data_IF_034412118555
#
_entry.id   IF_034412118555
#
_cell.length_a   1.000
_cell.length_b   1.000
_cell.length_c   1.000
_cell.angle_alpha   90.00
_cell.angle_beta   90.00
_cell.angle_gamma   90.00
#
_symmetry.space_group_name_H-M   'P 1'
#
loop_
_entity.id
_entity.type
_entity.pdbx_description
1 polymer ?
#
# COMPACT_ATOMS: atom_id res chain seq x y z
N UNK A 1 6.90 10.47 -1.45
CA UNK A 1 5.86 10.85 -0.47
C UNK A 1 6.89 12.19 0.32
N UNK A 2 7.41 12.98 0.58
CA UNK A 2 7.92 14.06 1.28
C UNK A 2 6.98 14.31 2.47
N UNK A 3 6.10 14.11 2.44
CA UNK A 3 4.66 14.63 3.53
C UNK A 3 4.77 13.03 4.57
N UNK A 4 4.73 12.19 4.36
CA UNK A 4 5.15 11.28 5.11
C UNK A 4 6.26 10.76 5.94
N UNK A 5 5.37 11.71 6.85
CA UNK A 5 6.66 12.25 8.37
C UNK A 5 6.41 11.01 9.08
N UNK A 6 7.40 11.38 10.17
CA UNK A 6 6.82 9.70 11.12
C UNK A 6 5.87 9.88 12.11
N UNK A 7 5.28 11.23 12.57
CA UNK A 7 3.77 11.33 13.13
C UNK A 7 2.83 10.34 12.03
N UNK A 8 2.93 10.71 10.65
CA UNK A 8 1.80 9.85 9.75
C UNK A 8 2.12 8.74 9.49
N UNK A 9 3.09 8.17 9.45
CA UNK A 9 3.74 6.72 9.40
C UNK A 9 3.16 5.87 10.97
N UNK A 10 3.57 6.38 11.99
CA UNK A 10 3.04 5.79 13.58
C UNK A 10 1.25 5.74 13.37
N UNK A 11 0.77 6.77 12.68
CA UNK A 11 -0.76 6.81 12.46
C UNK A 11 -1.87 6.03 12.02
N UNK A 12 -0.87 5.89 10.44
CA UNK A 12 -1.28 4.69 9.55
C UNK A 12 -0.70 3.29 9.99
N UNK A 13 0.21 2.81 10.75
CA UNK A 13 0.39 1.77 11.72
C UNK A 13 -0.57 1.68 12.63
N UNK A 14 -1.10 2.52 13.51
CA UNK A 14 -1.95 2.18 14.37
C UNK A 14 -2.93 1.84 13.70
N UNK A 15 -3.59 2.68 12.49
CA UNK A 15 -4.90 1.99 11.47
C UNK A 15 -4.77 0.75 10.83
N UNK A 16 -3.46 0.66 10.97
CA UNK A 16 -2.75 -1.00 9.92
C UNK A 16 -3.47 -1.65 11.55
N UNK A 17 -2.92 -1.88 12.48
CA UNK A 17 -3.07 -2.56 13.51
C UNK A 17 -4.38 -2.63 14.17
N UNK A 18 -4.93 -1.62 13.78
CA UNK A 18 -6.88 -1.43 14.12
C UNK A 18 -7.48 -2.50 13.05
N UNK A 19 -6.70 -2.91 11.97
CA UNK A 19 -7.16 -3.76 10.60
C UNK A 19 -8.57 -2.89 9.86
N UNK A 20 -7.78 -1.07 9.88
CA UNK A 20 -8.52 -0.18 8.69
C UNK A 20 -7.77 0.43 7.77
N UNK A 21 -6.21 -0.09 7.78
CA UNK A 21 -5.76 0.27 6.89
C UNK A 21 -4.61 -0.61 6.40
N UNK A 22 -4.36 -1.13 4.82
CA UNK A 22 -4.06 -2.10 3.86
C UNK A 22 -2.96 -1.89 3.56
N UNK A 23 -1.75 -2.81 3.12
CA UNK A 23 -0.73 -2.82 1.96
C UNK A 23 -0.63 -3.90 1.47
N UNK A 24 -0.50 -3.75 0.25
CA UNK A 24 -0.27 -4.68 -0.73
C UNK A 24 1.47 -4.67 -1.42
N UNK A 25 1.74 -5.80 -1.52
CA UNK A 25 3.32 -5.63 -1.19
C UNK A 25 3.50 -6.71 -2.71
N UNK A 26 4.45 -5.94 -3.45
CA UNK A 26 4.80 -7.07 -4.30
C UNK A 26 6.35 -6.94 -4.86
N UNK A 27 6.50 -8.50 -4.69
CA UNK A 27 7.73 -9.10 -4.19
C UNK A 27 8.45 -9.41 -5.78
N UNK A 28 9.78 -9.25 -5.85
CA UNK A 28 10.56 -10.05 -6.77
C UNK A 28 11.81 -11.10 -5.97
N UNK A 29 11.75 -12.10 -6.19
CA UNK A 29 11.95 -13.35 -5.30
C UNK A 29 11.80 -12.78 -4.06
N UNK A 30 13.13 -12.64 -3.04
CA UNK A 30 13.18 -12.27 -1.43
C UNK A 30 13.21 -10.56 -1.09
N UNK A 31 13.11 -9.78 -2.53
CA UNK A 31 13.30 -8.28 -2.51
C UNK A 31 11.71 -7.52 -2.54
N UNK A 32 11.61 -6.58 -1.85
CA UNK A 32 10.17 -5.75 -1.94
C UNK A 32 10.45 -4.67 -2.80
N UNK A 33 9.85 -4.74 -3.86
CA UNK A 33 10.31 -4.34 -5.02
C UNK A 33 9.03 -3.05 -5.52
N UNK A 34 8.16 -3.09 -5.01
CA UNK A 34 6.79 -2.23 -4.85
C UNK A 34 5.72 -2.47 -3.37
N UNK A 35 4.90 -1.67 -4.09
CA UNK A 35 3.43 -2.29 -3.28
C UNK A 35 2.82 -0.30 -3.85
N UNK A 36 1.85 -0.59 -2.82
CA UNK A 36 0.86 0.41 -2.32
C UNK A 36 0.06 -0.02 -0.90
N UNK A 37 -0.28 1.39 0.15
CA UNK A 37 -1.50 1.26 1.09
C UNK A 37 -2.18 2.09 1.02
N UNK A 38 -3.53 1.77 1.87
CA UNK A 38 -4.76 2.48 1.94
C UNK A 38 -5.40 1.85 2.70
N UNK A 39 -6.94 3.33 2.89
CA UNK A 39 -7.52 2.74 4.13
C UNK A 39 -8.72 2.11 3.79
N UNK A 40 -9.35 1.09 3.81
CA UNK A 40 -10.94 0.30 3.75
C UNK A 40 -12.00 1.26 4.58
N UNK A 41 -12.64 1.30 3.95
CA UNK A 41 -14.27 2.23 4.12
C UNK A 41 -15.07 0.99 3.46
N UNK A 42 -15.44 -0.09 4.08
CA UNK A 42 -16.50 -0.86 3.34
C UNK A 42 -16.44 -1.01 1.93
N UNK A 43 -17.02 -1.10 1.08
CA UNK A 43 -16.44 -1.71 -0.31
C UNK A 43 -15.70 -0.40 -1.15
N UNK A 44 -15.08 0.65 -0.07
CA UNK A 44 -14.54 1.83 -0.77
C UNK A 44 -13.49 2.12 0.32
N UNK A 45 -11.82 1.78 -1.26
CA UNK A 45 -10.68 1.48 -0.85
C UNK A 45 -10.15 3.51 -1.05
N UNK A 46 -9.72 3.87 -0.28
CA UNK A 46 -8.84 4.96 -0.45
C UNK A 46 -7.17 4.67 -0.22
N UNK A 47 -6.87 4.61 -1.28
CA UNK A 47 -5.63 4.68 -1.85
C UNK A 47 -4.74 5.73 -1.20
N UNK A 48 -3.38 5.77 -0.58
CA UNK A 48 -2.72 6.58 0.13
C UNK A 48 -1.88 7.33 -0.92
N UNK A 49 -0.77 5.90 -1.00
CA UNK A 49 0.40 5.77 -1.50
C UNK A 49 1.12 4.86 -1.99
N UNK A 50 1.68 5.00 -3.72
CA UNK A 50 2.45 3.70 -4.01
C UNK A 50 4.07 3.78 -4.27
N UNK A 51 5.12 2.93 -4.04
CA UNK A 51 5.86 2.68 -4.69
C UNK A 51 6.51 1.75 -5.44
N UNK A 52 7.93 1.97 -6.66
CA UNK A 52 8.17 1.06 -7.43
C UNK A 52 9.54 1.13 -7.47
N UNK A 53 9.82 0.33 -7.47
CA UNK A 53 12.07 0.08 -7.30
C UNK A 53 12.07 -0.33 -8.59
N UNK A 54 11.48 -1.92 -9.39
CA UNK A 54 11.41 -2.18 -10.15
C UNK A 54 10.26 -2.00 -11.15
N UNK A 55 10.77 -2.12 -12.52
CA UNK A 55 9.74 -1.80 -13.65
C UNK A 55 8.60 -2.08 -13.55
N UNK A 56 7.38 -1.60 -13.63
CA UNK A 56 6.22 -1.87 -13.53
C UNK A 56 5.43 -2.57 -12.53
N UNK A 57 6.38 -2.50 -10.98
CA UNK A 57 5.81 -3.08 -9.83
C UNK A 57 4.88 -2.47 -9.11
N UNK A 58 4.53 -1.49 -9.12
CA UNK A 58 3.42 -0.73 -8.37
C UNK A 58 2.40 -0.59 -9.61
N UNK A 59 2.06 -0.84 -10.63
CA UNK A 59 1.42 -1.38 -11.37
C UNK A 59 0.91 -2.42 -11.57
N UNK A 60 1.38 -3.74 -11.44
CA UNK A 60 1.04 -4.62 -11.24
C UNK A 60 0.77 -4.78 -9.44
N UNK A 61 1.28 -4.37 -8.72
CA UNK A 61 -0.01 -4.67 -7.07
C UNK A 61 -0.89 -4.28 -7.63
N UNK A 62 -1.23 -2.57 -7.68
CA UNK A 62 -2.72 -1.86 -8.36
C UNK A 62 -3.43 -3.27 -9.03
N UNK A 63 -2.67 -3.34 -10.00
CA UNK A 63 -3.95 -4.32 -10.98
C UNK A 63 -4.28 -5.52 -10.41
N UNK A 64 -3.51 -6.39 -9.73
CA UNK A 64 -4.14 -7.19 -8.83
C UNK A 64 -4.56 -7.33 -7.55
N UNK A 65 -4.62 -5.95 -7.40
CA UNK A 65 -5.14 -5.62 -6.24
C UNK A 65 -6.70 -5.23 -6.97
N UNK A 66 -6.65 -4.62 -7.84
CA UNK A 66 -7.91 -4.44 -8.76
C UNK A 66 -8.81 -5.63 -9.41
N UNK A 67 -8.25 -7.00 -9.71
CA UNK A 67 -8.58 -7.90 -9.76
C UNK A 67 -9.27 -9.13 -8.73
N UNK A 68 -8.71 -8.48 -7.27
CA UNK A 68 -9.37 -9.08 -6.27
C UNK A 68 -10.59 -8.31 -5.45
N UNK A 69 -10.35 -7.24 -5.40
CA UNK A 69 -11.34 -6.79 -4.96
C UNK A 69 -13.07 -6.75 -5.61
#
# INVERSE_FOLDING_TARGET
GTWITRGVVEAYHRLHELGHAHSIEVWCEDELVGGMYGVAQGTLFCGESMFSRMENASKTGLLVFCEEV
#
